data_IF_950104719334
#
_entry.id   IF_950104719334
#
_cell.length_a   1.000
_cell.length_b   1.000
_cell.length_c   1.000
_cell.angle_alpha   90.00
_cell.angle_beta   90.00
_cell.angle_gamma   90.00
#
_symmetry.space_group_name_H-M   'P 1'
#
loop_
_entity.id
_entity.type
_entity.pdbx_description
1 polymer ?
#
# COMPACT_ATOMS: atom_id res chain seq x y z
N UNK A 1 1.40 -9.63 -17.80
CA UNK A 1 0.95 -8.52 -19.07
C UNK A 1 1.97 -7.97 -19.39
N UNK A 2 2.00 -7.81 -20.44
CA UNK A 2 3.05 -7.30 -21.12
C UNK A 2 2.60 -5.80 -21.61
N UNK A 3 3.65 -4.72 -21.89
CA UNK A 3 2.96 -3.31 -22.15
C UNK A 3 1.95 -2.85 -22.97
N UNK A 4 2.20 -3.94 -24.07
CA UNK A 4 1.13 -3.58 -24.95
C UNK A 4 -0.48 -3.53 -24.71
N UNK A 5 -0.81 -5.28 -23.52
CA UNK A 5 -1.12 -5.09 -22.53
C UNK A 5 -2.20 -4.41 -21.72
N UNK A 6 -1.34 -3.47 -20.95
CA UNK A 6 -1.22 -2.33 -20.30
C UNK A 6 -1.77 -1.15 -20.85
N UNK A 7 -0.93 -0.56 -22.25
CA UNK A 7 -1.71 0.51 -23.16
C UNK A 7 -2.93 -0.01 -23.69
N UNK A 8 -3.43 -1.26 -23.53
CA UNK A 8 -5.18 -1.99 -24.28
C UNK A 8 -5.94 -1.28 -22.86
N UNK A 9 -5.63 -1.34 -21.41
CA UNK A 9 -5.93 -1.16 -20.20
C UNK A 9 -6.51 0.07 -20.32
N UNK A 10 -5.15 1.22 -20.74
CA UNK A 10 -5.43 2.74 -20.37
C UNK A 10 -6.81 3.22 -21.57
N UNK A 11 -6.37 2.36 -23.19
CA UNK A 11 -7.14 3.15 -23.74
C UNK A 11 -8.74 2.47 -23.19
N UNK A 12 -8.64 1.58 -23.09
CA UNK A 12 -10.31 0.44 -23.00
C UNK A 12 -10.97 1.27 -21.68
N UNK A 13 -10.45 1.81 -20.70
CA UNK A 13 -10.56 2.06 -19.39
C UNK A 13 -10.89 3.66 -19.54
N UNK A 14 -10.03 4.18 -20.87
CA UNK A 14 -10.06 5.82 -20.37
C UNK A 14 -9.55 6.34 -19.46
N UNK A 15 -8.23 5.46 -19.37
CA UNK A 15 -7.24 6.36 -17.97
C UNK A 15 -7.08 7.90 -18.08
N UNK A 16 -7.14 8.17 -16.98
CA UNK A 16 -6.28 9.67 -17.46
C UNK A 16 -4.79 9.90 -16.46
N UNK A 17 -4.69 8.76 -15.47
CA UNK A 17 -3.16 8.76 -14.66
C UNK A 17 -3.36 7.75 -14.64
N UNK A 18 -1.44 7.63 -14.72
CA UNK A 18 -0.74 6.36 -14.31
C UNK A 18 -0.05 6.90 -12.75
N UNK A 19 -0.26 6.12 -12.48
CA UNK A 19 0.29 6.03 -10.85
C UNK A 19 1.40 4.55 -10.64
N UNK A 20 2.79 5.22 -10.88
CA UNK A 20 4.16 4.01 -10.77
C UNK A 20 4.27 4.45 -8.94
N UNK A 21 4.20 3.21 -8.32
CA UNK A 21 4.11 3.03 -6.77
C UNK A 21 5.76 2.25 -6.67
N UNK A 22 6.24 2.75 -5.54
CA UNK A 22 7.18 1.41 -4.89
C UNK A 22 7.08 2.11 -3.40
N UNK A 23 8.30 1.14 -2.67
CA UNK A 23 8.39 0.93 -1.22
C UNK A 23 9.39 1.30 -0.87
N UNK A 24 9.51 2.30 -0.06
CA UNK A 24 10.78 2.99 0.49
C UNK A 24 11.42 1.84 1.87
N UNK A 25 12.47 2.56 2.33
CA UNK A 25 13.15 1.52 3.10
C UNK A 25 12.38 1.20 4.58
N UNK A 26 11.38 2.37 4.87
CA UNK A 26 10.43 2.24 5.90
C UNK A 26 9.54 1.68 5.94
N UNK A 27 9.22 0.85 4.83
CA UNK A 27 7.75 -0.11 4.50
C UNK A 27 6.98 0.90 3.82
N UNK A 28 6.87 2.32 3.24
CA UNK A 28 5.70 3.56 3.29
C UNK A 28 5.91 3.19 1.82
N UNK A 29 4.92 2.77 1.12
CA UNK A 29 4.20 3.06 -0.23
C UNK A 29 4.64 4.57 -1.15
N UNK A 30 5.19 4.66 -1.73
CA UNK A 30 5.32 6.04 -2.51
C UNK A 30 5.11 5.96 -3.86
N UNK A 31 4.48 7.64 -4.12
CA UNK A 31 4.38 7.23 -5.78
C UNK A 31 4.62 8.64 -6.74
N UNK A 32 4.09 8.45 -8.03
CA UNK A 32 5.02 9.48 -8.87
C UNK A 32 3.03 9.27 -10.29
N UNK A 33 2.65 10.21 -10.22
CA UNK A 33 1.05 10.37 -10.76
C UNK A 33 1.71 11.11 -12.40
N UNK A 34 1.66 10.47 -13.51
CA UNK A 34 1.82 11.24 -14.65
C UNK A 34 0.43 11.05 -15.34
N UNK A 35 -0.27 11.83 -16.17
CA UNK A 35 -1.23 12.26 -17.00
C UNK A 35 -0.67 10.99 -18.10
N UNK A 36 -2.00 10.17 -18.42
CA UNK A 36 -2.08 8.60 -19.33
C UNK A 36 -1.45 8.98 -20.24
N UNK A 37 -1.68 10.34 -21.39
CA UNK A 37 -0.90 11.30 -22.04
C UNK A 37 0.11 11.03 -22.88
N UNK A 38 0.74 10.65 -21.59
CA UNK A 38 2.33 10.87 -21.38
C UNK A 38 2.99 9.36 -21.70
N UNK A 39 2.49 8.69 -21.48
CA UNK A 39 2.92 7.33 -20.97
C UNK A 39 2.26 6.52 -22.43
N UNK A 40 3.99 5.95 -22.85
CA UNK A 40 4.07 5.05 -24.26
C UNK A 40 4.24 3.49 -23.90
N UNK A 41 4.22 2.35 -24.71
CA UNK A 41 5.31 1.11 -24.58
C UNK A 41 6.54 1.07 -24.60
N UNK A 42 7.27 2.30 -24.88
CA UNK A 42 8.47 2.76 -24.64
C UNK A 42 8.92 3.13 -23.35
N UNK A 43 8.04 4.16 -22.23
CA UNK A 43 7.80 4.40 -21.12
C UNK A 43 7.46 2.98 -20.29
N UNK A 44 6.76 2.48 -20.38
CA UNK A 44 6.46 0.99 -20.01
C UNK A 44 7.72 0.00 -19.67
N UNK A 45 8.22 0.02 -21.00
CA UNK A 45 9.55 -1.04 -20.86
C UNK A 45 10.89 -0.30 -20.18
N UNK A 46 11.13 0.94 -20.88
CA UNK A 46 12.37 1.38 -20.11
C UNK A 46 12.19 2.43 -18.56
N UNK A 47 11.12 2.26 -17.50
CA UNK A 47 10.64 2.57 -16.97
C UNK A 47 10.58 4.60 -16.92
N UNK A 48 10.57 4.97 -15.48
CA UNK A 48 10.30 6.75 -15.10
C UNK A 48 11.50 6.65 -14.30
N UNK A 49 12.05 7.72 -15.11
CA UNK A 49 12.81 8.26 -14.29
C UNK A 49 12.64 9.36 -13.03
N UNK A 50 13.55 9.27 -11.91
CA UNK A 50 12.92 9.90 -11.01
C UNK A 50 14.50 10.14 -9.81
N UNK A 51 14.03 11.15 -9.24
CA UNK A 51 15.35 11.51 -8.02
C UNK A 51 15.16 10.97 -6.54
N UNK A 52 16.25 9.48 -6.71
CA UNK A 52 16.32 9.17 -5.32
C UNK A 52 16.78 9.75 -4.04
N UNK A 53 17.38 10.87 -4.69
CA UNK A 53 17.82 11.48 -3.22
C UNK A 53 16.65 12.27 -2.30
N UNK A 54 15.42 12.54 -2.75
CA UNK A 54 13.94 12.87 -2.55
C UNK A 54 13.85 11.85 -1.95
N UNK A 55 13.90 10.62 -1.50
CA UNK A 55 13.99 9.10 -0.39
C UNK A 55 14.80 9.40 0.25
N UNK A 56 14.46 9.37 1.34
CA UNK A 56 15.09 9.45 3.06
C UNK A 56 16.11 7.93 2.72
N UNK A 57 17.39 8.57 3.05
CA UNK A 57 18.28 7.14 3.36
C UNK A 57 18.34 6.14 1.94
N UNK A 58 18.17 6.87 0.68
CA UNK A 58 18.72 6.07 -0.27
C UNK A 58 19.28 6.55 -1.45
N UNK A 59 19.64 8.02 -2.22
CA UNK A 59 21.00 8.06 -2.30
C UNK A 59 21.33 10.22 -2.15
N UNK A 60 22.20 10.13 -2.29
CA UNK A 60 23.05 11.55 -2.15
C UNK A 60 22.98 12.56 -3.63
N UNK A 61 22.42 13.43 -3.45
CA UNK A 61 21.94 14.74 -4.29
C UNK A 61 22.79 14.35 -5.65
N UNK A 62 24.08 13.84 -5.76
CA UNK A 62 25.43 13.88 -6.71
C UNK A 62 25.25 12.13 -7.60
N UNK A 63 24.18 11.41 -7.01
CA UNK A 63 24.16 10.27 -8.06
C UNK A 63 22.84 9.99 -7.55
N UNK A 64 21.56 10.97 -7.63
CA UNK A 64 20.36 11.01 -7.59
C UNK A 64 19.53 9.98 -8.45
N UNK A 65 20.10 10.09 -9.65
CA UNK A 65 18.93 9.46 -10.62
C UNK A 65 18.90 8.07 -10.58
N UNK A 66 17.79 7.59 -10.58
CA UNK A 66 16.89 6.30 -10.94
C UNK A 66 15.91 6.05 -11.60
N UNK A 67 15.73 4.53 -11.71
CA UNK A 67 14.46 4.58 -12.79
C UNK A 67 13.32 3.20 -11.71
N UNK A 68 12.24 4.11 -12.17
CA UNK A 68 10.87 3.46 -11.82
C UNK A 68 10.87 2.54 -12.72
N UNK A 69 11.30 1.24 -12.62
CA UNK A 69 10.63 -0.13 -13.94
C UNK A 69 9.26 -0.72 -13.53
N UNK A 70 8.09 -0.57 -14.21
CA UNK A 70 6.97 -0.76 -14.32
C UNK A 70 6.79 -2.70 -14.26
N UNK A 71 6.56 -3.15 -13.11
CA UNK A 71 5.99 -4.58 -13.29
C UNK A 71 4.58 -4.10 -14.06
N UNK A 72 4.18 -4.91 -15.20
CA UNK A 72 2.96 -4.63 -15.89
C UNK A 72 2.36 -5.33 -15.13
N UNK A 73 2.29 -6.76 -14.81
CA UNK A 73 1.76 -7.86 -14.22
C UNK A 73 0.60 -7.05 -12.58
N UNK A 74 1.08 -6.43 -12.88
CA UNK A 74 0.61 -5.66 -11.23
C UNK A 74 -0.15 -4.52 -11.32
N UNK A 75 -0.34 -4.40 -13.10
CA UNK A 75 -1.28 -3.10 -13.45
C UNK A 75 -2.61 -3.20 -12.91
N UNK A 76 -3.43 -2.39 -12.30
CA UNK A 76 -4.88 -2.53 -12.03
C UNK A 76 -5.30 -1.29 -11.41
N UNK A 77 -6.57 -0.95 -11.90
CA UNK A 77 -7.88 0.18 -11.82
C UNK A 77 -7.97 0.74 -10.44
N UNK A 78 -7.40 1.78 -9.57
CA UNK A 78 -6.99 1.87 -8.46
C UNK A 78 -8.68 2.58 -8.18
N UNK A 79 -9.28 1.46 -7.33
CA UNK A 79 -10.79 1.64 -6.90
C UNK A 79 -11.45 2.95 -6.03
N UNK A 80 -10.04 3.88 -5.67
CA UNK A 80 -10.72 4.89 -4.67
C UNK A 80 -10.15 6.18 -5.28
N UNK A 81 -10.06 6.91 -6.69
CA UNK A 81 -9.75 8.00 -7.21
C UNK A 81 -10.76 8.25 -7.78
N UNK A 82 -11.18 9.41 -7.75
CA UNK A 82 -12.15 10.40 -7.99
C UNK A 82 -11.71 10.03 -9.90
N UNK A 83 -10.66 10.31 -9.96
CA UNK A 83 -10.20 9.81 -11.91
C UNK A 83 -9.64 8.76 -11.94
N UNK A 84 -10.19 8.05 -13.15
CA UNK A 84 -9.40 6.84 -13.44
C UNK A 84 -8.36 6.90 -13.19
N UNK A 85 -7.13 6.03 -12.66
CA UNK A 85 -5.97 5.82 -12.42
C UNK A 85 -6.11 4.17 -12.10
N UNK A 86 -4.72 4.52 -13.17
CA UNK A 86 -4.08 2.92 -13.50
C UNK A 86 -2.58 2.69 -12.38
N UNK A 87 -3.16 2.13 -11.10
CA UNK A 87 -1.65 1.28 -10.78
C UNK A 87 -0.73 0.41 -11.41
N UNK A 88 0.25 0.95 -11.13
CA UNK A 88 1.57 -0.11 -11.85
C UNK A 88 2.23 -0.08 -10.44
N UNK A 89 3.08 -0.88 -9.40
CA UNK A 89 4.11 -1.51 -8.68
C UNK A 89 5.48 -1.52 -9.63
N UNK A 90 6.10 -0.55 -9.14
CA UNK A 90 7.30 -0.72 -10.00
C UNK A 90 8.85 -1.13 -8.95
N UNK A 91 9.78 -1.73 -10.03
CA UNK A 91 11.19 -2.29 -9.05
C UNK A 91 11.51 -0.77 -9.12
N UNK A 92 12.99 -0.55 -8.69
CA UNK A 92 13.79 0.26 -8.70
C UNK A 92 14.71 0.03 -9.50
N UNK A 93 15.71 0.99 -10.23
CA UNK A 93 16.90 0.10 -11.22
C UNK A 93 17.99 1.25 -10.86
N UNK A 94 19.31 0.49 -11.07
CA UNK A 94 20.14 1.47 -10.49
C UNK A 94 20.12 1.80 -12.36
N UNK A 95 20.47 3.26 -12.93
CA UNK A 95 20.75 3.62 -14.45
C UNK A 95 22.10 3.20 -14.46
N UNK A 96 23.16 3.23 -13.90
CA UNK A 96 24.37 2.39 -14.44
C UNK A 96 24.76 1.58 -14.46
N UNK A 97 24.19 0.02 -14.17
CA UNK A 97 24.04 -1.36 -14.66
C UNK A 97 23.29 -1.88 -14.73
N UNK A 98 21.67 -1.01 -14.68
CA UNK A 98 20.27 -1.96 -14.88
C UNK A 98 19.96 -2.72 -14.14
N UNK A 99 20.67 -2.83 -12.91
CA UNK A 99 20.00 -4.16 -11.46
C UNK A 99 19.49 -3.38 -10.85
N UNK A 100 18.38 -4.22 -10.03
CA UNK A 100 17.94 -3.57 -9.01
C UNK A 100 18.67 -3.22 -7.45
N UNK A 101 18.00 -1.94 -7.34
CA UNK A 101 18.54 -1.24 -6.22
C UNK A 101 18.83 -2.05 -4.79
N UNK A 102 19.83 -1.87 -4.42
CA UNK A 102 19.99 -2.95 -3.08
C UNK A 102 19.01 -2.48 -1.86
N UNK A 103 18.64 -1.57 -2.10
CA UNK A 103 18.09 -1.40 -0.64
C UNK A 103 16.44 -1.25 -1.51
N UNK A 104 15.89 -1.12 -2.18
CA UNK A 104 14.30 -1.56 -2.89
C UNK A 104 13.93 -3.01 -2.07
N UNK A 105 13.18 -2.66 -1.56
CA UNK A 105 12.16 -3.91 -0.61
C UNK A 105 11.89 -4.94 -2.14
N UNK A 106 11.68 -4.59 -3.13
CA UNK A 106 11.38 -5.82 -4.39
C UNK A 106 12.12 -6.48 -4.86
N UNK A 107 13.50 -5.24 -4.68
CA UNK A 107 14.74 -6.32 -5.40
C UNK A 107 15.59 -7.18 -4.08
N UNK A 108 14.98 -6.65 -3.01
CA UNK A 108 15.40 -7.79 -1.63
C UNK A 108 14.55 -9.20 -1.77
N UNK A 109 13.36 -9.17 -2.60
CA UNK A 109 12.28 -10.27 -2.12
C UNK A 109 12.57 -10.93 -3.44
N UNK A 110 13.22 -10.80 -4.85
CA UNK A 110 13.80 -10.82 -6.11
C UNK A 110 14.70 -11.89 -5.57
N UNK A 111 16.16 -11.77 -4.52
CA UNK A 111 16.95 -12.00 -4.20
C UNK A 111 17.11 -13.22 -3.48
N UNK A 112 15.93 -12.87 -2.49
CA UNK A 112 15.44 -13.86 -1.96
C UNK A 112 14.71 -15.10 -2.62
N UNK A 113 14.03 -15.00 -2.90
CA UNK A 113 13.32 -16.02 -4.39
C UNK A 113 14.23 -16.61 -4.79
N UNK A 114 15.72 -16.15 -5.57
CA UNK A 114 16.98 -16.92 -6.78
C UNK A 114 17.78 -17.47 -5.39
N UNK A 115 17.96 -16.79 -4.11
CA UNK A 115 18.34 -17.68 -3.65
C UNK A 115 17.51 -18.98 -3.18
N UNK A 116 16.25 -19.14 -2.82
CA UNK A 116 15.60 -20.10 -2.41
C UNK A 116 15.61 -21.43 -3.64
N UNK A 117 15.79 -20.79 -4.75
CA UNK A 117 15.93 -21.71 -6.21
C UNK A 117 17.17 -22.25 -5.96
N UNK A 118 18.38 -21.19 -5.79
CA UNK A 118 19.81 -21.87 -6.03
C UNK A 118 20.02 -23.17 -4.94
N UNK A 119 19.51 -22.59 -4.00
CA UNK A 119 19.78 -23.79 -2.80
C UNK A 119 19.19 -25.30 -2.75
N UNK A 120 18.71 -25.06 -3.83
CA UNK A 120 17.68 -26.37 -3.69
C UNK A 120 16.64 -26.70 -2.98
N UNK A 121 16.33 -26.49 -2.07
CA UNK A 121 15.47 -26.86 -1.12
C UNK A 121 14.21 -26.89 -1.13
N UNK A 122 13.86 -25.64 -2.07
CA UNK A 122 12.52 -25.26 -2.45
C UNK A 122 12.12 -24.53 -3.97
N UNK A 123 11.67 -23.98 -4.19
CA UNK A 123 11.19 -23.55 -5.72
C UNK A 123 10.14 -22.05 -5.33
N UNK A 124 9.30 -22.13 -4.30
CA UNK A 124 8.58 -21.16 -4.33
C UNK A 124 8.88 -21.09 -2.36
N UNK A 125 7.79 -19.95 -2.26
CA UNK A 125 8.03 -19.40 -0.88
C UNK A 125 5.97 -19.05 -0.95
N UNK A 126 5.26 -19.41 -0.35
CA UNK A 126 4.07 -19.20 0.49
C UNK A 126 3.60 -18.64 1.66
N UNK A 127 3.23 -16.74 1.50
CA UNK A 127 3.31 -15.74 3.15
C UNK A 127 1.69 -15.86 2.95
N UNK A 128 1.30 -16.24 4.33
CA UNK A 128 0.10 -15.97 4.41
C UNK A 128 -0.15 -14.17 5.59
N UNK A 129 -0.56 -13.43 5.19
CA UNK A 129 -0.43 -12.32 5.37
C UNK A 129 -1.88 -12.03 5.94
N UNK A 130 -1.67 -12.01 7.58
CA UNK A 130 -2.93 -11.29 8.73
C UNK A 130 -2.31 -9.94 8.73
N UNK A 131 -2.95 -8.90 7.61
CA UNK A 131 -2.93 -7.49 8.57
C UNK A 131 -3.99 -7.40 9.39
N UNK A 132 -3.72 -6.83 10.50
CA UNK A 132 -3.90 -6.14 11.57
C UNK A 132 -4.15 -4.68 11.98
N UNK A 133 -5.37 -4.01 12.15
CA UNK A 133 -5.63 -2.40 12.40
C UNK A 133 -6.31 -1.93 12.76
N UNK A 134 -5.81 -1.01 13.95
CA UNK A 134 -7.12 -0.04 14.34
C UNK A 134 -7.85 1.25 13.45
N UNK A 135 -9.30 1.74 13.58
CA UNK A 135 -10.09 2.18 13.03
C UNK A 135 -10.08 3.28 14.09
N UNK A 136 -9.79 4.62 13.79
CA UNK A 136 -9.74 5.88 14.79
C UNK A 136 -10.98 7.05 14.22
N UNK A 137 -11.79 7.55 15.10
CA UNK A 137 -12.23 9.05 14.57
C UNK A 137 -11.71 9.87 14.61
N UNK A 138 -10.67 9.79 15.88
CA UNK A 138 -9.49 10.82 15.50
C UNK A 138 -8.51 10.46 16.14
N UNK A 139 -7.10 11.15 16.22
CA UNK A 139 -5.97 11.18 16.69
C UNK A 139 -5.21 12.52 16.66
N UNK A 140 -4.85 12.78 17.85
CA UNK A 140 -4.13 14.34 18.35
C UNK A 140 -2.81 13.81 19.28
N UNK A 141 -2.00 14.56 18.55
CA UNK A 141 -0.32 14.26 19.19
C UNK A 141 0.26 15.17 19.20
N UNK A 142 1.32 15.47 20.08
CA UNK A 142 2.43 16.71 20.11
C UNK A 142 3.03 15.73 20.49
N UNK A 143 4.57 15.87 20.03
CA UNK A 143 6.03 15.52 19.84
C UNK A 143 6.96 16.29 20.94
N UNK A 144 6.37 17.34 21.37
CA UNK A 144 6.99 18.10 22.35
C UNK A 144 7.83 19.46 21.60
N UNK A 145 7.34 19.73 20.35
CA UNK A 145 8.68 20.79 19.90
C UNK A 145 8.15 21.82 20.10
N UNK A 146 8.91 22.39 20.81
CA UNK A 146 8.94 23.68 21.59
C UNK A 146 8.89 24.03 22.86
N UNK A 147 7.40 23.30 23.26
CA UNK A 147 6.48 23.76 24.83
C UNK A 147 7.04 22.64 25.68
N UNK A 148 8.00 21.76 26.01
CA UNK A 148 8.15 20.80 26.85
C UNK A 148 7.23 19.97 27.52
N UNK A 149 6.25 19.34 26.52
CA UNK A 149 5.12 18.51 26.14
C UNK A 149 4.56 17.33 25.39
N UNK A 150 4.75 16.55 25.59
CA UNK A 150 4.11 14.92 24.99
C UNK A 150 3.05 14.57 25.15
N UNK A 151 2.06 14.46 24.15
CA UNK A 151 0.75 13.40 24.57
C UNK A 151 0.17 13.19 23.04
N UNK A 152 -0.49 11.88 23.11
CA UNK A 152 -1.29 11.55 22.29
C UNK A 152 -3.06 11.25 23.19
N UNK A 153 -3.58 11.67 22.40
CA UNK A 153 -5.30 11.18 22.37
C UNK A 153 -5.82 10.77 21.31
N UNK A 154 -6.35 9.06 21.70
CA UNK A 154 -7.17 9.03 20.50
C UNK A 154 -8.62 8.35 20.58
N UNK A 155 -9.54 8.77 19.63
CA UNK A 155 -10.65 8.37 19.92
C UNK A 155 -11.40 7.72 19.16
N UNK A 156 -12.08 6.59 19.56
CA UNK A 156 -12.90 5.81 18.61
C UNK A 156 -14.09 5.01 18.88
N UNK A 157 -14.99 5.15 17.87
CA UNK A 157 -16.15 4.43 18.59
C UNK A 157 -16.53 3.53 19.17
N UNK A 158 -15.64 2.30 18.83
CA UNK A 158 -15.59 1.00 19.69
C UNK A 158 -14.81 1.08 20.99
N UNK A 159 -13.97 2.27 21.13
CA UNK A 159 -13.20 2.59 22.65
C UNK A 159 -13.94 2.07 23.78
N UNK A 160 -13.85 1.48 24.60
CA UNK A 160 -14.44 1.35 25.81
C UNK A 160 -15.11 2.60 26.66
N UNK A 161 -14.34 3.07 26.61
CA UNK A 161 -14.04 4.73 27.66
C UNK A 161 -15.35 5.66 26.80
N UNK A 162 -15.60 5.52 25.41
CA UNK A 162 -16.90 5.51 24.83
C UNK A 162 -18.19 5.22 25.01
N UNK A 163 -18.40 4.25 25.62
CA UNK A 163 -19.87 3.71 25.99
C UNK A 163 -21.13 4.58 26.96
N UNK A 164 -20.77 5.86 26.80
CA UNK A 164 -21.52 6.58 27.07
C UNK A 164 -21.83 7.71 26.20
N UNK A 165 -21.21 7.40 24.83
CA UNK A 165 -21.16 8.73 24.04
C UNK A 165 -22.28 8.20 23.06
N UNK A 166 -22.72 9.27 22.80
CA UNK A 166 -23.56 9.18 20.93
C UNK A 166 -22.64 9.31 20.39
N UNK A 167 -22.60 8.76 18.89
CA UNK A 167 -22.15 8.65 18.14
C UNK A 167 -22.97 8.76 16.51
N UNK A 168 -22.45 8.99 15.50
CA UNK A 168 -23.64 9.38 14.36
C UNK A 168 -24.33 8.27 14.01
N UNK A 169 -24.04 6.97 14.31
CA UNK A 169 -24.69 5.70 14.22
C UNK A 169 -25.07 5.29 15.71
N UNK A 170 -25.92 6.29 16.51
CA UNK A 170 -26.17 6.51 18.36
C UNK A 170 -25.44 5.47 18.99
N UNK A 171 -25.84 5.23 20.61
CA UNK A 171 -25.07 4.35 21.27
C UNK A 171 -25.34 3.27 21.12
N UNK A 172 -24.00 2.44 21.32
CA UNK A 172 -24.21 1.36 21.28
C UNK A 172 -23.88 0.11 22.18
N UNK A 173 -24.14 0.99 23.42
CA UNK A 173 -23.74 0.59 24.85
C UNK A 173 -22.55 -0.16 25.09
N UNK A 174 -22.85 -1.48 24.87
CA UNK A 174 -21.35 -2.33 25.02
C UNK A 174 -19.95 -2.34 24.56
N UNK A 175 -19.01 -1.87 25.00
CA UNK A 175 -17.91 -1.83 24.20
C UNK A 175 -16.93 -2.92 24.35
N UNK A 176 -16.08 -3.39 23.76
CA UNK A 176 -14.99 -4.23 24.15
C UNK A 176 -14.04 -3.66 25.09
N UNK A 177 -13.59 -4.27 26.11
CA UNK A 177 -12.53 -4.20 26.95
C UNK A 177 -11.16 -4.69 26.32
N UNK A 178 -10.10 -4.32 26.85
CA UNK A 178 -8.25 -4.55 26.60
C UNK A 178 -8.72 -6.53 26.24
N UNK A 179 -8.31 -6.82 25.09
CA UNK A 179 -8.12 -8.11 24.63
C UNK A 179 -9.89 -8.49 24.40
N UNK A 180 -10.51 -8.08 25.03
CA UNK A 180 -11.88 -8.04 24.94
C UNK A 180 -12.86 -8.39 23.31
N UNK A 181 -12.33 -7.77 22.17
CA UNK A 181 -12.57 -7.95 21.05
C UNK A 181 -12.26 -8.77 19.67
N UNK A 182 -12.29 -10.44 20.19
CA UNK A 182 -12.07 -11.20 19.29
C UNK A 182 -13.10 -11.97 19.27
N UNK A 183 -13.74 -12.07 17.96
CA UNK A 183 -15.08 -12.83 17.39
C UNK A 183 -16.43 -12.06 17.91
N UNK A 184 -16.26 -10.73 18.27
CA UNK A 184 -17.90 -10.55 18.33
C UNK A 184 -18.68 -10.18 17.53
N UNK A 185 -19.73 -10.38 17.64
CA UNK A 185 -21.09 -10.21 16.16
C UNK A 185 -20.86 -9.15 16.28
N UNK A 186 -21.57 -8.18 15.32
CA UNK A 186 -22.39 -6.84 15.49
C UNK A 186 -23.70 -6.93 15.98
N UNK A 187 -24.09 -5.85 17.14
CA UNK A 187 -23.54 -4.15 16.87
C UNK A 187 -22.32 -3.96 17.69
N UNK A 188 -21.64 -5.14 18.31
CA UNK A 188 -20.46 -5.07 19.00
C UNK A 188 -19.21 -4.58 18.20
N UNK A 189 -19.13 -5.66 16.97
CA UNK A 189 -18.19 -5.51 16.10
C UNK A 189 -18.53 -4.74 15.14
N UNK A 190 -18.46 -2.77 15.13
CA UNK A 190 -19.14 -1.85 13.97
C UNK A 190 -18.45 -1.86 12.68
N UNK A 191 -17.33 -2.85 12.59
CA UNK A 191 -16.73 -2.22 11.52
C UNK A 191 -17.05 -3.86 10.71
N UNK A 192 -17.65 -4.49 10.54
CA UNK A 192 -18.12 -5.60 9.88
C UNK A 192 -18.51 -5.74 8.40
N UNK A 193 -18.79 -4.17 8.10
CA UNK A 193 -19.30 -3.68 6.05
C UNK A 193 -17.95 -3.21 5.86
N UNK A 194 -17.41 -2.50 6.63
CA UNK A 194 -16.09 -1.77 6.12
C UNK A 194 -15.32 -2.98 5.90
N UNK A 195 -14.87 -4.27 6.22
CA UNK A 195 -14.04 -5.11 6.17
C UNK A 195 -14.21 -6.02 5.28
N UNK A 196 -15.48 -6.06 5.03
CA UNK A 196 -16.59 -6.52 4.41
C UNK A 196 -16.06 -5.99 3.08
N UNK A 197 -16.14 -4.83 2.77
CA UNK A 197 -15.70 -4.21 1.93
C UNK A 197 -14.46 -3.77 1.30
N UNK A 198 -13.58 -3.99 2.36
CA UNK A 198 -12.17 -4.45 1.88
C UNK A 198 -11.46 -5.69 1.53
N UNK A 199 -12.25 -6.12 2.16
CA UNK A 199 -11.97 -8.19 1.03
C UNK A 199 -11.98 -7.82 -0.57
N UNK A 200 -13.77 -6.67 -0.40
CA UNK A 200 -13.85 -7.11 -1.96
C UNK A 200 -13.26 -6.21 -3.01
N UNK A 201 -12.97 -5.43 -1.85
CA UNK A 201 -11.54 -4.32 -3.12
C UNK A 201 -10.47 -5.17 -3.34
N UNK A 202 -10.07 -5.77 -2.30
CA UNK A 202 -8.74 -6.90 -2.52
C UNK A 202 -8.86 -7.66 -3.78
N UNK A 203 -10.33 -8.43 -3.56
CA UNK A 203 -10.61 -9.46 -4.59
C UNK A 203 -10.58 -8.97 -5.90
N UNK A 204 -10.98 -7.73 -6.02
CA UNK A 204 -11.08 -6.66 -7.11
C UNK A 204 -9.71 -6.54 -7.45
N UNK A 205 -9.05 -6.41 -6.71
CA UNK A 205 -6.96 -6.07 -7.38
C UNK A 205 -6.65 -7.34 -7.57
N UNK A 206 -7.13 -8.69 -7.47
CA UNK A 206 -6.82 -10.18 -7.87
C UNK A 206 -5.68 -10.62 -6.95
N UNK A 207 -6.18 -9.77 -5.41
CA UNK A 207 -5.38 -10.95 -3.98
C UNK A 207 -6.76 -11.46 -3.39
N UNK A 208 -6.39 -12.88 -3.55
CA UNK A 208 -7.69 -13.77 -2.85
C UNK A 208 -7.87 -13.59 -1.48
N UNK A 209 -9.03 -13.20 -1.01
CA UNK A 209 -8.81 -13.26 1.08
C UNK A 209 -9.70 -14.42 1.40
N UNK A 210 -9.63 -14.79 2.19
CA UNK A 210 -9.86 -16.04 2.55
C UNK A 210 -11.02 -15.71 4.30
N UNK A 211 -10.58 -15.08 4.91
CA UNK A 211 -11.01 -14.62 6.17
C UNK A 211 -11.35 -13.05 6.94
N UNK A 212 -12.14 -12.74 7.50
CA UNK A 212 -12.29 -11.38 8.22
C UNK A 212 -12.90 -11.07 9.29
N UNK A 213 -12.27 -10.50 10.41
CA UNK A 213 -13.37 -10.74 11.78
C UNK A 213 -12.54 -9.28 12.95
N UNK A 214 -13.36 -9.28 13.48
CA UNK A 214 -12.88 -8.25 14.55
C UNK A 214 -11.74 -9.04 15.64
#
# INVERSE_FOLDING_TARGET
>A
MSAKDVMKIIEEQNVKFIDFRFTDTKGKEQHVSVPARTVDTEKLEDGQMFDGSSISGWKDINESDMILMPDCDTAIIDPFTEEVTLNIRCNIIEPSDLKGYVKDPRSIAYRAEEFLKASGVGDTAYFGNEPEFFVFDSVKWDTGHGMGKAFYEINSEEAAWNSGVDMEGGNKGHRPGIKGGYFPVPPVDSLHDLRSQMCLAIEEMGVTTEVHHH
#
